data_IF_328603927419
#
_entry.id   IF_328603927419
#
_cell.length_a   1.000
_cell.length_b   1.000
_cell.length_c   1.000
_cell.angle_alpha   90.00
_cell.angle_beta   90.00
_cell.angle_gamma   90.00
#
_symmetry.space_group_name_H-M   'P 1'
#
loop_
_entity.id
_entity.type
_entity.pdbx_description
1 polymer ?
#
# COMPACT_ATOMS: atom_id res chain seq x y z
N UNK A 1 -2.73 25.76 -14.00
CA UNK A 1 -2.11 24.91 -12.69
C UNK A 1 -2.67 24.32 -11.46
N UNK A 2 -3.11 23.32 -11.87
CA UNK A 2 -3.79 23.02 -10.33
C UNK A 2 -2.64 22.79 -9.24
N UNK A 3 -2.43 23.95 -8.26
CA UNK A 3 -1.88 23.59 -7.24
C UNK A 3 -2.25 22.80 -6.38
N UNK A 4 -1.74 21.33 -6.22
CA UNK A 4 -2.39 20.38 -5.26
C UNK A 4 -1.03 20.76 -4.00
N UNK A 5 -1.56 20.69 -2.97
CA UNK A 5 -1.26 20.94 -1.43
C UNK A 5 -0.66 19.06 -1.52
N UNK A 6 0.34 19.07 -0.81
CA UNK A 6 0.96 18.06 -0.73
C UNK A 6 -0.20 17.21 0.09
N UNK A 7 0.11 16.18 0.71
CA UNK A 7 -0.42 15.78 2.17
C UNK A 7 0.43 15.48 3.17
N UNK A 8 0.23 15.42 4.23
CA UNK A 8 0.83 15.93 5.52
C UNK A 8 1.25 13.81 5.98
N UNK A 9 2.19 13.38 6.36
CA UNK A 9 2.88 12.02 6.98
C UNK A 9 1.91 11.51 7.51
N UNK A 10 0.93 12.28 8.49
CA UNK A 10 0.14 11.80 9.15
C UNK A 10 -1.23 10.95 8.75
N UNK A 11 -1.82 12.01 7.21
CA UNK A 11 -2.39 11.55 6.40
C UNK A 11 -2.42 10.43 5.56
N UNK A 12 -1.00 10.32 5.38
CA UNK A 12 -0.14 9.51 4.24
C UNK A 12 -0.91 7.89 5.50
N UNK A 13 -0.11 7.98 6.41
CA UNK A 13 -0.33 6.33 7.74
C UNK A 13 -1.72 6.33 7.58
N UNK A 14 -2.56 7.39 7.80
CA UNK A 14 -3.79 7.03 7.72
C UNK A 14 -4.89 6.24 6.45
N UNK A 15 -3.80 6.59 5.38
CA UNK A 15 -4.54 5.74 4.01
C UNK A 15 -3.63 4.66 3.76
N UNK A 16 -2.62 4.62 4.83
CA UNK A 16 -1.72 2.95 4.83
C UNK A 16 -2.38 2.30 5.14
N UNK A 17 -3.26 2.29 6.64
CA UNK A 17 -3.59 1.92 7.84
C UNK A 17 -5.15 1.40 6.79
N UNK A 18 -5.99 2.11 5.90
CA UNK A 18 -6.69 2.40 5.36
C UNK A 18 -6.73 0.91 4.09
N UNK A 19 -5.64 0.77 3.21
CA UNK A 19 -5.36 -0.05 2.69
C UNK A 19 -4.64 -1.42 3.03
N UNK A 20 -3.71 -1.28 3.73
CA UNK A 20 -3.92 -2.55 4.71
C UNK A 20 -4.94 -3.34 5.28
N UNK A 21 -5.86 -2.28 6.07
CA UNK A 21 -7.03 -3.64 6.75
C UNK A 21 -7.98 -3.90 5.27
N UNK A 22 -7.91 -3.20 4.54
CA UNK A 22 -8.65 -3.24 3.02
C UNK A 22 -8.01 -4.76 2.02
N UNK A 23 -6.89 -4.77 2.37
CA UNK A 23 -6.17 -5.96 1.90
C UNK A 23 -5.99 -7.18 2.43
N UNK A 24 -6.18 -6.86 4.30
CA UNK A 24 -6.72 -8.32 4.66
C UNK A 24 -8.56 -8.81 4.58
N UNK A 25 -8.93 -7.54 4.34
CA UNK A 25 -10.58 -8.12 4.55
C UNK A 25 -11.08 -8.63 3.30
N UNK A 26 -10.77 -7.89 1.45
CA UNK A 26 -11.25 -8.10 0.78
C UNK A 26 -11.08 -9.43 -0.01
N UNK A 27 -10.10 -10.48 0.42
CA UNK A 27 -9.64 -11.25 -0.54
C UNK A 27 -10.60 -12.64 0.31
N UNK A 28 -11.54 -12.72 1.73
CA UNK A 28 -12.69 -13.26 2.43
C UNK A 28 -13.80 -12.85 0.95
N UNK A 29 -13.78 -11.14 1.14
CA UNK A 29 -15.26 -10.81 1.06
C UNK A 29 -15.43 -10.88 -0.66
N UNK A 30 -14.52 -11.66 -1.69
CA UNK A 30 -14.32 -11.47 -3.15
C UNK A 30 -13.87 -13.04 -3.16
N UNK A 31 -13.66 -13.78 -2.46
CA UNK A 31 -12.83 -15.22 -2.73
C UNK A 31 -12.14 -15.51 -3.12
N UNK A 32 -10.78 -14.91 -2.54
CA UNK A 32 -9.54 -15.02 -3.70
C UNK A 32 -8.93 -16.21 -3.55
N UNK A 33 -8.01 -16.79 -4.48
CA UNK A 33 -7.13 -17.56 -4.18
C UNK A 33 -6.52 -18.10 -2.71
N UNK A 34 -5.80 -19.22 -2.94
CA UNK A 34 -5.35 -19.21 -1.77
C UNK A 34 -3.87 -19.00 -1.92
N UNK A 35 -3.49 -18.54 -2.75
CA UNK A 35 -1.67 -17.59 -3.23
C UNK A 35 -2.05 -15.85 -3.34
N UNK A 36 -3.55 -15.53 -3.94
CA UNK A 36 -3.98 -13.86 -3.94
C UNK A 36 -4.05 -14.36 -2.09
N UNK A 37 -4.40 -14.74 -1.68
CA UNK A 37 -4.94 -14.29 -0.64
C UNK A 37 -3.86 -14.28 0.82
N UNK A 38 -3.07 -15.15 0.34
CA UNK A 38 -1.56 -14.83 1.17
C UNK A 38 -0.59 -13.29 0.64
N UNK A 39 -0.60 -13.30 -0.27
CA UNK A 39 0.01 -12.03 -1.20
C UNK A 39 -0.44 -10.74 -0.87
N UNK A 40 -1.47 -11.03 -0.36
CA UNK A 40 -2.67 -9.61 -0.29
C UNK A 40 -2.73 -9.49 1.51
N UNK A 41 -2.82 -10.62 2.50
CA UNK A 41 -1.95 -10.55 3.77
C UNK A 41 -0.83 -10.02 3.69
N UNK A 42 0.07 -10.50 2.83
CA UNK A 42 1.81 -9.90 3.43
C UNK A 42 1.58 -8.36 2.87
N UNK A 43 0.90 -7.86 1.71
CA UNK A 43 0.80 -6.46 1.49
C UNK A 43 0.30 -5.72 2.46
N UNK A 44 -0.79 -6.45 3.35
CA UNK A 44 -1.42 -5.89 4.15
C UNK A 44 -0.71 -5.34 5.12
N UNK A 45 -0.37 -6.12 6.33
CA UNK A 45 0.69 -6.40 7.02
C UNK A 45 1.50 -5.49 7.10
N UNK A 46 2.54 -5.20 6.21
CA UNK A 46 3.13 -4.84 6.00
C UNK A 46 2.43 -2.90 5.42
N UNK A 47 1.91 -2.64 4.77
CA UNK A 47 0.83 -1.51 5.12
C UNK A 47 0.64 -1.00 6.31
N UNK A 48 -0.02 -1.78 7.28
CA UNK A 48 -0.06 -1.40 8.49
C UNK A 48 1.29 -1.43 9.41
N UNK A 49 1.76 -2.08 8.72
CA UNK A 49 3.19 -1.72 9.94
C UNK A 49 3.53 -0.37 9.56
N UNK A 50 3.80 0.29 8.14
CA UNK A 50 4.21 1.43 7.98
C UNK A 50 3.20 2.33 8.59
N UNK A 51 2.00 2.18 8.15
CA UNK A 51 0.82 3.08 9.14
C UNK A 51 0.84 3.63 10.54
N UNK A 52 1.86 2.32 11.02
CA UNK A 52 2.08 2.53 12.67
C UNK A 52 3.12 3.57 12.75
N UNK A 53 4.44 2.84 11.96
CA UNK A 53 5.90 3.94 11.86
C UNK A 53 5.18 5.26 11.79
N UNK A 54 4.05 5.92 11.24
CA UNK A 54 3.88 7.04 11.05
C UNK A 54 3.58 8.01 12.38
N UNK A 55 3.40 7.25 13.30
CA UNK A 55 2.87 8.34 14.60
C UNK A 55 3.90 8.62 15.33
N UNK A 56 5.26 7.64 15.34
CA UNK A 56 6.62 8.40 15.67
C UNK A 56 7.54 8.08 14.24
N UNK A 57 7.72 8.82 13.36
CA UNK A 57 8.78 7.93 12.48
C UNK A 57 10.06 8.57 12.95
N UNK A 58 10.54 7.01 13.02
CA UNK A 58 12.04 7.07 13.17
C UNK A 58 13.50 7.62 12.28
N UNK A 59 12.95 7.61 11.08
CA UNK A 59 13.47 7.66 9.90
C UNK A 59 12.57 8.04 8.89
N UNK A 60 12.35 9.13 8.77
CA UNK A 60 11.44 9.72 7.20
C UNK A 60 11.64 9.04 5.90
N UNK A 61 13.21 9.49 5.63
CA UNK A 61 13.49 8.89 4.34
C UNK A 61 13.75 7.58 4.29
N UNK A 62 13.56 6.26 5.51
CA UNK A 62 13.81 5.04 5.29
C UNK A 62 12.35 4.35 5.17
N UNK A 63 11.33 4.99 5.68
CA UNK A 63 9.66 4.85 5.90
C UNK A 63 9.52 5.49 3.72
N UNK A 64 9.78 6.58 3.78
CA UNK A 64 9.82 6.86 1.97
C UNK A 64 10.01 5.68 1.54
N UNK A 65 11.33 4.94 1.56
CA UNK A 65 12.21 3.85 0.76
C UNK A 65 11.39 2.75 0.64
N UNK A 66 11.01 2.03 2.11
CA UNK A 66 9.77 0.96 2.16
C UNK A 66 8.51 1.33 1.28
N UNK A 67 7.89 2.87 1.26
CA UNK A 67 6.66 2.53 0.82
C UNK A 67 6.63 2.68 -1.26
N UNK A 68 7.95 2.88 -1.98
CA UNK A 68 8.16 2.95 -2.99
C UNK A 68 8.35 1.32 -2.91
N UNK A 69 9.30 0.45 -1.88
CA UNK A 69 9.08 -1.16 -2.02
C UNK A 69 8.05 -1.85 -1.87
N UNK A 70 7.23 -1.07 -1.20
CA UNK A 70 5.65 -1.75 -0.72
C UNK A 70 4.71 -1.54 -2.42
N UNK A 71 5.08 -0.48 -2.69
CA UNK A 71 4.04 -0.07 -3.94
C UNK A 71 4.66 -0.96 -5.10
N UNK A 72 5.74 -0.73 -5.59
CA UNK A 72 6.72 -1.97 -6.78
C UNK A 72 6.42 -3.01 -6.39
N UNK A 73 6.57 -3.69 -4.99
CA UNK A 73 6.43 -5.13 -4.77
C UNK A 73 4.82 -5.52 -4.94
N UNK A 74 4.24 -4.89 -4.56
CA UNK A 74 2.32 -5.03 -5.13
C UNK A 74 2.40 -5.09 -6.02
N UNK A 75 2.98 -4.43 -7.27
CA UNK A 75 2.56 -4.47 -8.59
C UNK A 75 3.03 -5.93 -9.23
N UNK A 76 4.29 -6.24 -8.42
CA UNK A 76 5.29 -7.31 -9.38
C UNK A 76 4.26 -8.34 -9.05
N UNK A 77 4.07 -8.59 -7.88
CA UNK A 77 2.86 -9.58 -6.96
C UNK A 77 1.38 -9.73 -7.87
N UNK A 78 1.16 -8.69 -8.54
CA UNK A 78 0.25 -8.20 -8.96
C UNK A 78 0.06 -8.88 -10.44
N UNK A 79 0.89 -8.99 -11.19
CA UNK A 79 1.55 -9.11 -12.50
C UNK A 79 1.93 -10.82 -12.15
N UNK A 80 2.13 -11.49 -11.20
CA UNK A 80 2.72 -12.74 -10.87
C UNK A 80 1.11 -13.42 -11.07
N UNK A 81 0.97 -12.96 -10.48
CA UNK A 81 -0.91 -13.37 -10.49
C UNK A 81 -2.01 -13.45 -11.49
N UNK A 82 -1.23 -12.45 -12.33
CA UNK A 82 -2.11 -11.84 -13.40
C UNK A 82 -1.71 -13.21 -14.41
N UNK A 83 -0.41 -13.65 -13.95
CA UNK A 83 0.18 -14.91 -15.20
C UNK A 83 -0.51 -15.98 -14.54
N UNK A 84 -0.76 -16.13 -13.22
CA UNK A 84 -1.30 -17.37 -12.91
C UNK A 84 -2.65 -17.56 -12.70
N UNK A 85 -3.49 -16.79 -13.79
CA UNK A 85 -4.80 -16.13 -14.14
C UNK A 85 -5.55 -16.15 -12.50
N UNK A 86 -5.15 -15.51 -12.22
CA UNK A 86 -5.67 -14.97 -10.56
C UNK A 86 -6.02 -13.68 -10.98
N UNK A 87 -7.29 -13.13 -11.86
CA UNK A 87 -7.67 -11.85 -12.24
C UNK A 87 -7.73 -11.08 -11.20
N UNK A 88 -8.54 -11.31 -10.52
CA UNK A 88 -9.14 -10.58 -9.54
C UNK A 88 -8.49 -10.09 -7.79
N UNK A 89 -7.43 -10.67 -7.89
CA UNK A 89 -6.28 -11.11 -6.95
C UNK A 89 -5.15 -9.69 -7.16
N UNK A 90 -5.11 -10.18 -8.62
CA UNK A 90 -4.27 -9.56 -9.16
C UNK A 90 -4.77 -8.30 -9.61
N UNK A 91 -5.88 -7.71 -10.10
CA UNK A 91 -6.47 -6.35 -9.96
C UNK A 91 -6.65 -5.50 -8.57
N UNK A 92 -6.85 -6.19 -7.50
CA UNK A 92 -6.53 -5.70 -6.40
C UNK A 92 -5.39 -5.34 -5.66
N UNK A 93 -4.49 -6.48 -5.63
CA UNK A 93 -3.01 -6.16 -5.28
C UNK A 93 -2.35 -5.22 -6.12
N UNK A 94 -3.07 -5.19 -7.34
CA UNK A 94 -2.02 -3.71 -8.48
C UNK A 94 -2.86 -2.67 -7.72
N UNK A 95 -3.78 -2.64 -8.22
CA UNK A 95 -4.94 -1.35 -7.35
C UNK A 95 -3.94 -0.92 -6.02
N UNK A 96 -4.07 -1.27 -5.32
CA UNK A 96 -3.10 -0.95 -4.06
C UNK A 96 -2.34 -1.06 -4.12
N UNK A 97 -0.95 -1.18 -4.74
CA UNK A 97 0.31 -1.00 -4.97
C UNK A 97 0.66 0.39 -6.12
N UNK A 98 -0.72 0.12 -6.77
CA UNK A 98 -0.47 1.89 -7.43
C UNK A 98 -1.31 2.95 -6.47
N UNK A 99 -2.48 2.53 -6.19
CA UNK A 99 -2.58 3.64 -4.94
C UNK A 99 -1.47 4.16 -3.91
N UNK A 100 -0.70 3.07 -3.00
CA UNK A 100 0.10 3.26 -2.39
C UNK A 100 1.38 4.19 -3.42
N UNK A 101 1.60 4.22 -4.52
CA UNK A 101 2.52 4.50 -5.67
C UNK A 101 1.60 6.11 -5.35
N UNK A 102 0.51 6.05 -5.74
CA UNK A 102 0.21 7.88 -5.63
C UNK A 102 -0.09 8.21 -4.39
N UNK A 103 0.03 7.38 -3.43
CA UNK A 103 -0.05 8.18 -2.45
C UNK A 103 1.49 8.99 -1.71
N UNK A 104 2.39 7.67 -1.99
CA UNK A 104 3.55 8.20 -2.16
C UNK A 104 3.95 9.45 -2.85
N UNK A 105 3.66 9.17 -4.30
CA UNK A 105 3.74 10.75 -4.86
C UNK A 105 3.16 11.54 -4.74
N UNK A 106 2.03 12.07 -3.60
CA UNK A 106 1.25 12.58 -3.22
C UNK A 106 1.37 13.55 -1.68
N UNK A 107 2.71 12.63 -1.42
CA UNK A 107 2.56 12.94 0.55
C UNK A 107 4.09 13.99 0.58
N UNK A 108 3.89 15.09 1.32
CA UNK A 108 5.41 15.69 2.16
C UNK A 108 6.01 14.92 2.88
N UNK A 109 6.97 14.19 2.62
CA UNK A 109 7.80 13.70 4.03
C UNK A 109 8.68 14.61 4.67
N UNK A 110 8.03 15.05 5.82
CA UNK A 110 8.40 15.76 6.65
C UNK A 110 7.59 15.78 8.34
N UNK A 111 8.09 15.46 9.35
CA UNK A 111 7.89 15.23 10.66
C UNK A 111 6.71 17.09 11.18
N UNK A 112 7.31 18.12 10.72
CA UNK A 112 6.22 19.34 10.63
C UNK A 112 5.04 19.11 9.90
N UNK A 113 4.12 19.36 10.74
CA UNK A 113 2.98 19.59 10.15
C UNK A 113 2.52 20.89 9.26
#
# INVERSE_FOLDING_TARGET
MLTLRPLSLSLHGAFELLFGVLALAVPFLFGFSPAGTVLAFVVGVLAIGLALDTTEPRDVTAHQGFDYALAFGAVLMAFALAIAADGTAALWIGGLGTAQLALTAATRYSVRG
#
